data_IF_240087695705
#
_entry.id   IF_240087695705
#
_cell.length_a   1.000
_cell.length_b   1.000
_cell.length_c   1.000
_cell.angle_alpha   90.00
_cell.angle_beta   90.00
_cell.angle_gamma   90.00
#
_symmetry.space_group_name_H-M   'P 1'
#
loop_
_entity.id
_entity.type
_entity.pdbx_description
1 polymer ?
#
# COMPACT_ATOMS: atom_id res chain seq x y z
N UNK A 1 16.89 13.53 -19.22
CA UNK A 1 16.84 13.06 -20.38
C UNK A 1 15.56 12.47 -20.57
N UNK A 2 14.66 12.92 -21.43
CA UNK A 2 14.05 12.28 -22.21
C UNK A 2 14.15 11.30 -23.13
N UNK A 3 14.20 9.92 -22.57
CA UNK A 3 14.43 8.68 -23.96
C UNK A 3 12.96 8.76 -24.62
N UNK A 4 12.93 9.33 -25.65
CA UNK A 4 11.55 9.32 -26.45
C UNK A 4 11.47 7.61 -26.73
N UNK A 5 10.67 6.75 -25.94
CA UNK A 5 10.05 5.80 -25.96
C UNK A 5 9.39 5.42 -27.21
N UNK A 6 10.26 4.59 -28.20
CA UNK A 6 9.55 4.18 -29.41
C UNK A 6 7.93 3.85 -29.29
N UNK A 7 7.33 3.96 -30.11
CA UNK A 7 5.99 3.75 -30.30
C UNK A 7 5.87 1.85 -30.09
N UNK A 8 6.90 1.52 -30.93
CA UNK A 8 7.41 0.21 -31.03
C UNK A 8 7.38 -0.79 -29.49
N UNK A 9 8.21 0.41 -28.75
CA UNK A 9 8.20 -0.31 -27.50
C UNK A 9 7.03 -0.33 -26.69
N UNK A 10 5.73 0.37 -27.00
CA UNK A 10 4.75 0.88 -26.42
C UNK A 10 4.08 -0.20 -26.56
N UNK A 11 3.82 -0.69 -28.17
CA UNK A 11 3.04 -1.72 -28.57
C UNK A 11 3.44 -3.23 -28.21
N UNK A 12 4.71 -3.72 -28.16
CA UNK A 12 5.41 -4.35 -27.56
C UNK A 12 4.89 -4.88 -26.05
N UNK A 13 5.13 -3.64 -25.01
CA UNK A 13 4.60 -4.10 -23.84
C UNK A 13 3.10 -4.41 -23.96
N UNK A 14 2.12 -4.27 -24.27
CA UNK A 14 0.16 -4.03 -24.75
C UNK A 14 0.73 -5.45 -24.90
N UNK A 15 0.89 -5.87 -26.03
CA UNK A 15 1.40 -6.98 -26.49
C UNK A 15 1.51 -8.39 -25.89
N UNK A 16 2.80 -8.09 -24.37
CA UNK A 16 2.71 -8.90 -23.54
C UNK A 16 1.88 -8.87 -22.02
N UNK A 17 1.08 -7.28 -22.39
CA UNK A 17 -0.27 -7.60 -21.40
C UNK A 17 -0.99 -8.07 -21.98
N UNK A 18 -1.31 -8.24 -23.05
CA UNK A 18 -2.29 -8.98 -23.42
C UNK A 18 -2.11 -10.57 -23.64
N UNK A 19 -1.02 -10.87 -23.54
CA UNK A 19 -0.51 -12.38 -23.56
C UNK A 19 -0.78 -12.96 -22.23
N UNK A 20 -0.88 -12.35 -21.07
CA UNK A 20 -1.20 -12.30 -19.64
C UNK A 20 -2.69 -12.15 -19.52
N UNK A 21 -2.97 -11.61 -19.89
CA UNK A 21 -4.49 -11.15 -19.82
C UNK A 21 -5.41 -10.97 -20.83
N UNK A 22 -5.74 -12.09 -21.75
CA UNK A 22 -6.65 -12.00 -22.88
C UNK A 22 -8.09 -11.59 -22.72
N UNK A 23 -8.33 -11.34 -21.77
CA UNK A 23 -9.75 -10.57 -21.79
C UNK A 23 -9.45 -8.85 -22.00
N UNK A 24 -8.08 -8.80 -22.17
CA UNK A 24 -7.98 -6.79 -22.57
C UNK A 24 -7.61 -6.95 -23.82
N UNK A 25 -7.64 -8.61 -24.39
CA UNK A 25 -7.21 -8.26 -26.08
C UNK A 25 -8.00 -7.40 -26.91
N UNK A 26 -9.18 -7.59 -26.42
CA UNK A 26 -10.64 -6.74 -27.01
C UNK A 26 -10.50 -5.13 -26.64
N UNK A 27 -10.12 -4.58 -25.90
CA UNK A 27 -9.90 -3.26 -25.69
C UNK A 27 -8.37 -2.79 -26.43
N UNK A 28 -7.02 -3.62 -25.83
CA UNK A 28 -6.19 -3.33 -26.45
C UNK A 28 -6.26 -3.13 -27.55
N UNK A 29 -6.93 -4.56 -28.94
CA UNK A 29 -7.09 -4.13 -30.06
C UNK A 29 -7.72 -3.34 -30.77
N UNK A 30 -8.76 -2.83 -30.20
CA UNK A 30 -9.62 -1.49 -30.64
C UNK A 30 -8.60 -0.24 -29.98
N UNK A 31 -7.79 -0.27 -29.62
CA UNK A 31 -7.20 1.06 -28.97
C UNK A 31 -6.32 1.11 -30.39
N UNK A 32 -5.39 0.50 -30.47
CA UNK A 32 -4.14 0.05 -31.18
C UNK A 32 -4.51 -0.06 -32.24
N UNK A 33 -6.23 0.04 -32.67
CA UNK A 33 -6.13 0.28 -34.03
C UNK A 33 -6.66 1.86 -34.42
N UNK A 34 -6.29 2.81 -33.41
CA UNK A 34 -6.47 4.39 -32.90
C UNK A 34 -5.02 4.57 -33.07
N UNK A 35 -3.97 5.01 -33.89
CA UNK A 35 -2.80 5.57 -34.03
C UNK A 35 -2.21 6.80 -33.11
N UNK A 36 -3.09 6.66 -32.18
CA UNK A 36 -2.72 8.06 -30.96
C UNK A 36 -2.14 7.38 -30.06
N UNK A 37 -0.75 8.39 -29.78
CA UNK A 37 0.17 7.81 -28.19
C UNK A 37 -0.67 8.22 -27.59
N UNK A 38 -1.13 9.32 -27.74
CA UNK A 38 -2.24 9.45 -26.39
C UNK A 38 -3.26 8.66 -26.34
N UNK A 39 -3.87 8.60 -26.61
CA UNK A 39 -4.77 6.62 -26.65
C UNK A 39 -4.71 5.99 -25.61
N UNK A 40 -3.18 5.48 -26.31
CA UNK A 40 -2.70 4.26 -25.24
C UNK A 40 -1.98 4.48 -24.08
N UNK A 41 -1.70 5.90 -24.00
CA UNK A 41 -1.44 6.05 -22.61
C UNK A 41 -2.07 6.26 -21.73
N UNK A 42 -3.32 6.99 -21.97
CA UNK A 42 -5.07 7.41 -21.19
C UNK A 42 -5.65 5.91 -21.27
N UNK A 43 -5.37 4.67 -22.06
CA UNK A 43 -5.73 3.63 -21.33
C UNK A 43 -4.16 2.93 -20.63
N UNK A 44 -3.13 2.67 -20.43
CA UNK A 44 -2.06 2.66 -19.50
C UNK A 44 -2.93 3.05 -18.01
N UNK A 45 -2.72 4.95 -18.23
CA UNK A 45 -3.54 5.39 -17.14
C UNK A 45 -4.49 4.61 -16.42
N UNK A 46 -5.43 4.51 -16.99
CA UNK A 46 -6.75 3.78 -17.02
C UNK A 46 -6.52 2.29 -16.24
N UNK A 47 -5.75 1.48 -17.04
CA UNK A 47 -5.26 0.05 -16.04
C UNK A 47 -4.25 -0.14 -15.38
N UNK A 48 -3.31 0.95 -15.45
CA UNK A 48 -1.88 1.09 -14.06
C UNK A 48 -3.19 1.28 -12.80
N UNK A 49 -4.27 1.47 -12.62
CA UNK A 49 -5.00 1.77 -11.31
C UNK A 49 -5.99 0.65 -11.17
N UNK A 50 -5.86 -0.38 -11.52
CA UNK A 50 -6.70 -1.53 -11.58
C UNK A 50 -6.01 -2.65 -11.05
N UNK A 51 -6.30 -3.09 -9.21
CA UNK A 51 -5.36 -4.27 -8.82
C UNK A 51 -4.79 -5.31 -9.57
N UNK A 52 -5.75 -5.69 -10.31
CA UNK A 52 -5.76 -7.09 -11.31
C UNK A 52 -4.71 -6.64 -11.95
N UNK A 53 -4.39 -5.41 -13.11
CA UNK A 53 -3.51 -5.20 -13.65
C UNK A 53 -1.78 -4.40 -13.36
N UNK A 54 -2.16 -3.86 -12.47
CA UNK A 54 -1.39 -2.93 -12.50
C UNK A 54 0.53 -3.71 -11.66
N UNK A 55 0.07 -4.79 -11.29
CA UNK A 55 1.67 -5.97 -11.62
C UNK A 55 2.01 -5.80 -12.69
N UNK A 56 1.18 -6.20 -13.98
CA UNK A 56 1.72 -6.72 -15.15
C UNK A 56 2.06 -5.64 -15.79
N UNK A 57 0.52 -4.16 -15.52
CA UNK A 57 1.22 -3.20 -16.82
C UNK A 57 2.28 -2.64 -16.38
N UNK A 58 2.51 -2.91 -14.78
CA UNK A 58 3.56 -2.40 -13.95
C UNK A 58 4.90 -2.75 -14.47
N UNK A 59 4.97 -4.14 -14.60
CA UNK A 59 6.52 -4.94 -14.48
C UNK A 59 6.11 -4.63 -16.62
N UNK A 60 6.07 -4.57 -17.60
CA UNK A 60 6.13 -4.40 -18.59
C UNK A 60 5.97 -3.33 -19.09
N UNK A 61 5.76 -1.83 -18.45
CA UNK A 61 5.89 -0.85 -18.91
C UNK A 61 6.84 0.01 -17.63
N UNK A 62 7.83 -0.83 -16.71
CA UNK A 62 9.06 0.09 -16.02
C UNK A 62 9.36 1.58 -16.27
N UNK A 63 9.91 1.23 -17.65
CA UNK A 63 10.77 2.52 -18.37
C UNK A 63 9.77 4.03 -18.11
N UNK A 64 8.25 3.88 -17.94
CA UNK A 64 7.36 4.62 -18.31
C UNK A 64 7.10 4.85 -16.86
N UNK A 65 7.02 4.25 -16.57
CA UNK A 65 6.09 3.84 -14.96
C UNK A 65 5.72 5.05 -14.24
N UNK A 66 7.07 5.67 -13.65
CA UNK A 66 6.84 6.74 -13.07
C UNK A 66 5.97 8.40 -13.86
N UNK A 67 6.19 7.77 -14.85
CA UNK A 67 5.43 9.33 -15.83
C UNK A 67 3.90 8.82 -16.30
N UNK A 68 3.97 7.45 -16.08
CA UNK A 68 2.27 7.35 -16.46
C UNK A 68 1.58 7.11 -14.88
N UNK A 69 2.19 6.44 -14.10
CA UNK A 69 1.59 6.80 -12.35
C UNK A 69 1.36 8.31 -12.23
N UNK A 70 2.51 9.03 -11.87
CA UNK A 70 2.13 10.48 -12.26
C UNK A 70 0.68 10.90 -12.78
N UNK A 71 0.65 10.80 -13.85
CA UNK A 71 -0.30 11.15 -14.75
C UNK A 71 -1.82 10.56 -14.50
N UNK A 72 -1.89 9.28 -14.35
CA UNK A 72 -2.86 8.81 -13.67
C UNK A 72 -3.40 9.45 -12.14
N UNK A 73 -2.29 9.69 -11.61
CA UNK A 73 -2.84 10.35 -9.91
C UNK A 73 -2.85 11.56 -10.21
N UNK A 74 -2.68 12.00 -11.08
CA UNK A 74 -2.97 13.83 -11.40
C UNK A 74 -4.24 14.27 -11.90
N UNK A 75 -4.41 13.36 -12.72
CA UNK A 75 -5.79 13.04 -13.42
C UNK A 75 -7.23 12.49 -12.51
N UNK A 76 -6.27 11.78 -11.54
CA UNK A 76 -7.46 11.22 -10.39
C UNK A 76 -7.65 12.50 -9.05
N UNK A 77 -6.98 13.12 -8.79
CA UNK A 77 -6.85 14.16 -7.87
C UNK A 77 -7.76 15.50 -8.42
N UNK A 78 -7.57 15.45 -10.17
CA UNK A 78 -8.07 16.92 -10.85
C UNK A 78 -9.62 16.50 -11.28
N UNK A 79 -10.14 15.43 -10.65
CA UNK A 79 -11.64 15.43 -10.97
C UNK A 79 -12.25 15.60 -9.39
N UNK A 80 -12.72 16.98 -9.32
CA UNK A 80 -13.15 17.62 -8.29
C UNK A 80 -14.09 16.46 -7.32
N UNK A 81 -14.01 15.00 -7.72
CA UNK A 81 -14.60 14.07 -6.39
C UNK A 81 -13.22 13.35 -6.00
N UNK A 82 -12.65 14.57 -4.95
CA UNK A 82 -11.63 13.38 -3.80
C UNK A 82 -12.58 12.74 -3.47
N UNK A 83 -11.92 11.42 -2.99
CA UNK A 83 -12.85 10.13 -2.91
C UNK A 83 -14.04 9.88 -1.61
N UNK A 84 -15.03 10.38 -1.83
CA UNK A 84 -16.28 10.03 -1.00
C UNK A 84 -16.44 8.55 -1.53
N UNK A 85 -16.34 8.22 -2.55
CA UNK A 85 -15.91 6.78 -2.97
C UNK A 85 -14.69 5.75 -2.90
N UNK A 86 -14.95 5.44 -1.35
CA UNK A 86 -14.43 4.46 -0.76
C UNK A 86 -13.80 3.65 -1.22
N UNK A 87 -14.54 2.91 -2.60
CA UNK A 87 -14.29 0.93 -3.51
C UNK A 87 -13.17 1.94 -4.15
N UNK A 88 -13.04 3.24 -5.04
CA UNK A 88 -12.31 3.22 -5.91
C UNK A 88 -11.09 4.21 -5.07
N UNK A 89 -11.29 4.70 -4.10
CA UNK A 89 -9.93 5.25 -2.85
C UNK A 89 -9.38 3.71 -2.64
N UNK A 90 -9.75 2.78 -1.94
CA UNK A 90 -9.00 1.71 -1.57
C UNK A 90 -8.57 0.90 -3.20
N UNK A 91 -9.20 0.71 -4.12
CA UNK A 91 -8.38 0.20 -5.47
C UNK A 91 -7.27 1.25 -5.90
N UNK A 92 -7.57 2.33 -5.68
CA UNK A 92 -6.16 2.87 -5.98
C UNK A 92 -5.14 3.11 -4.66
N UNK A 93 -5.30 2.61 -3.63
CA UNK A 93 -4.61 2.53 -2.83
C UNK A 93 -3.85 0.97 -2.66
N UNK A 94 -4.61 0.04 -3.29
CA UNK A 94 -4.18 -1.15 -3.23
C UNK A 94 -3.01 -1.19 -4.63
N UNK A 95 -3.66 -0.77 -5.71
CA UNK A 95 -2.78 -0.26 -6.78
C UNK A 95 -1.55 0.10 -6.55
N UNK A 96 -1.30 1.51 -5.85
CA UNK A 96 -0.27 2.49 -5.77
C UNK A 96 0.43 1.28 -4.55
N UNK A 97 -0.07 0.15 -3.60
CA UNK A 97 1.29 -0.20 -2.55
C UNK A 97 1.76 -1.79 -3.47
N UNK A 98 1.34 -2.27 -4.52
CA UNK A 98 1.61 -2.99 -5.51
C UNK A 98 2.93 -2.20 -6.55
N UNK A 99 2.53 -0.39 -7.01
CA UNK A 99 3.43 -0.22 -8.04
C UNK A 99 4.69 0.13 -6.74
N UNK A 100 4.35 0.79 -6.14
CA UNK A 100 5.53 1.16 -4.70
C UNK A 100 6.75 0.11 -4.60
N UNK A 101 6.07 -1.19 -4.32
CA UNK A 101 6.76 -2.28 -4.31
C UNK A 101 8.12 -2.80 -5.48
N UNK A 102 6.99 -2.40 -6.71
CA UNK A 102 7.67 -2.50 -8.24
C UNK A 102 8.92 -1.64 -8.33
N UNK A 103 8.54 -0.23 -8.32
CA UNK A 103 9.12 1.01 -8.17
C UNK A 103 8.99 2.02 -7.05
N UNK A 104 10.21 1.95 -5.87
CA UNK A 104 10.30 2.79 -4.85
C UNK A 104 10.66 3.98 -5.54
N UNK A 105 10.83 4.81 -6.41
CA UNK A 105 10.59 6.03 -6.89
C UNK A 105 9.44 6.65 -7.00
N UNK A 106 8.69 5.75 -7.16
CA UNK A 106 7.28 6.17 -6.83
C UNK A 106 6.65 7.08 -5.51
N UNK A 107 7.52 6.99 -4.61
CA UNK A 107 7.26 7.21 -3.03
C UNK A 107 6.78 8.69 -3.02
N UNK A 108 7.29 9.68 -3.89
CA UNK A 108 6.54 11.36 -3.74
C UNK A 108 5.34 11.10 -4.45
N UNK A 109 4.56 10.37 -5.14
CA UNK A 109 3.60 10.63 -6.71
C UNK A 109 2.75 9.72 -5.14
N UNK A 110 3.04 9.05 -4.54
CA UNK A 110 2.25 8.35 -3.85
C UNK A 110 1.94 8.94 -2.31
N UNK A 111 2.94 9.61 -1.91
CA UNK A 111 2.66 10.65 -0.32
C UNK A 111 1.93 11.78 -1.23
N UNK A 112 1.81 12.26 -2.58
CA UNK A 112 0.90 13.69 -2.69
C UNK A 112 -0.89 13.16 -3.13
N UNK A 113 -0.13 11.98 -3.65
CA UNK A 113 -1.65 11.27 -3.44
C UNK A 113 -2.72 10.82 -2.45
N UNK A 114 -1.78 10.82 -1.12
CA UNK A 114 -2.29 10.65 0.36
C UNK A 114 -2.39 11.78 0.54
N UNK A 115 -1.81 12.79 0.26
CA UNK A 115 -2.01 14.50 0.72
C UNK A 115 -3.32 15.10 0.07
N UNK A 116 -3.98 14.24 -0.68
CA UNK A 116 -5.73 14.98 -1.06
C UNK A 116 -6.44 13.84 -0.76
N UNK A 117 -6.32 12.24 -0.29
CA UNK A 117 -6.95 11.38 -0.22
C UNK A 117 -6.99 10.97 1.15
N UNK A 118 -8.13 10.37 1.30
CA UNK A 118 -8.08 9.94 2.82
C UNK A 118 -7.62 8.25 3.16
N UNK A 119 -6.98 7.93 4.26
CA UNK A 119 -6.78 6.92 4.34
C UNK A 119 -7.56 5.68 4.10
N UNK A 120 -7.12 4.27 3.23
CA UNK A 120 -7.65 3.33 2.21
C UNK A 120 -9.07 2.81 3.09
N UNK A 121 -8.66 2.67 4.41
CA UNK A 121 -9.74 2.06 5.26
C UNK A 121 -10.87 3.14 5.81
N UNK A 122 -11.16 4.47 5.50
CA UNK A 122 -11.49 6.11 6.60
C UNK A 122 -13.07 5.22 6.42
N UNK A 123 -13.60 4.93 5.52
CA UNK A 123 -14.79 4.58 5.08
C UNK A 123 -15.46 3.09 5.45
N UNK A 124 -14.49 2.78 6.01
CA UNK A 124 -14.98 0.79 6.55
C UNK A 124 -15.36 0.50 7.73
N UNK A 125 -16.67 0.05 8.28
CA UNK A 125 -16.67 -0.09 9.35
C UNK A 125 -16.65 -1.85 10.01
N UNK A 126 -16.85 -2.25 10.81
CA UNK A 126 -17.29 -3.65 11.07
C UNK A 126 -18.38 -4.11 10.32
N UNK A 127 -19.31 -3.57 10.14
CA UNK A 127 -20.64 -3.69 9.35
C UNK A 127 -20.25 -4.06 7.68
N UNK A 128 -19.10 -3.51 7.22
CA UNK A 128 -18.64 -3.87 5.61
C UNK A 128 -17.94 -4.71 5.56
N UNK A 129 -17.46 -5.13 6.53
CA UNK A 129 -16.72 -6.58 6.53
C UNK A 129 -17.87 -8.13 6.22
N UNK A 130 -19.35 -8.08 6.13
CA UNK A 130 -20.02 -9.05 6.29
C UNK A 130 -21.14 -8.63 5.01
N UNK A 131 -21.10 -7.83 4.36
CA UNK A 131 -22.00 -7.58 3.34
C UNK A 131 -21.20 -7.04 1.92
N UNK A 132 -20.53 -7.94 1.15
CA UNK A 132 -19.60 -7.90 0.13
C UNK A 132 -19.66 -9.06 -0.93
N UNK A 133 -20.72 -9.52 -1.59
CA UNK A 133 -20.57 -10.43 -2.86
C UNK A 133 -20.54 -9.66 -4.01
N UNK A 134 -20.24 -8.67 -4.09
CA UNK A 134 -19.65 -7.63 -5.53
C UNK A 134 -18.49 -8.07 -5.64
N UNK A 135 -17.87 -8.46 -6.89
CA UNK A 135 -16.42 -8.97 -7.09
C UNK A 135 -15.73 -7.78 -7.52
N UNK A 136 -16.34 -6.23 -7.63
CA UNK A 136 -16.16 -4.95 -7.87
C UNK A 136 -15.65 -3.82 -6.74
N UNK A 137 -15.78 -4.54 -5.70
CA UNK A 137 -15.33 -3.75 -4.14
C UNK A 137 -14.11 -4.58 -3.94
N UNK A 138 -13.12 -4.19 -3.54
CA UNK A 138 -12.11 -4.95 -3.22
C UNK A 138 -12.13 -5.23 -1.43
N UNK A 139 -11.94 -6.55 -1.24
CA UNK A 139 -12.11 -7.04 0.33
C UNK A 139 -11.69 -6.67 1.59
N UNK A 140 -12.16 -5.79 1.99
CA UNK A 140 -11.22 -5.11 3.35
C UNK A 140 -10.16 -5.99 4.02
N UNK A 141 -9.85 -7.11 3.90
CA UNK A 141 -8.68 -7.46 3.63
C UNK A 141 -7.65 -7.37 3.13
N UNK A 142 -7.46 -7.00 1.68
CA UNK A 142 -6.83 -6.30 0.68
C UNK A 142 -6.56 -4.95 0.64
N UNK A 143 -7.53 -4.62 1.08
CA UNK A 143 -7.31 -3.01 1.75
C UNK A 143 -6.60 -2.76 2.74
N UNK A 144 -6.86 -3.56 4.26
CA UNK A 144 -5.61 -3.36 5.46
C UNK A 144 -4.82 -3.59 5.04
N UNK A 145 -4.32 -5.22 4.03
CA UNK A 145 -3.17 -5.99 3.69
C UNK A 145 -2.05 -4.70 3.07
N UNK A 146 -3.03 -3.65 1.85
CA UNK A 146 -2.66 -3.00 1.01
C UNK A 146 -1.92 -1.53 2.36
N UNK A 147 -2.47 -1.41 2.96
CA UNK A 147 -2.03 -0.34 3.80
C UNK A 147 -0.90 -0.61 4.77
N UNK A 148 -1.02 -1.80 4.92
CA UNK A 148 -0.09 -2.36 5.57
C UNK A 148 1.05 -2.26 4.76
N UNK A 149 1.32 -2.66 3.50
CA UNK A 149 2.46 -2.68 2.40
C UNK A 149 2.77 -1.05 2.30
N UNK A 150 1.85 -0.15 2.30
CA UNK A 150 2.20 1.34 2.03
C UNK A 150 2.69 1.85 3.29
N UNK A 151 2.58 1.23 4.49
CA UNK A 151 3.13 1.52 5.91
C UNK A 151 4.88 1.43 5.83
N UNK A 152 4.72 0.21 5.25
CA UNK A 152 6.30 -0.74 5.79
C UNK A 152 7.36 0.29 4.50
N UNK A 153 6.39 0.78 3.25
CA UNK A 153 7.41 1.44 2.20
C UNK A 153 7.93 2.61 2.47
N UNK A 154 6.20 3.46 2.31
CA UNK A 154 6.50 4.65 2.62
C UNK A 154 6.02 5.15 4.41
N UNK A 155 7.01 4.98 4.95
CA UNK A 155 6.52 5.27 7.06
C UNK A 155 6.00 6.53 7.09
N UNK A 156 6.08 7.56 6.24
CA UNK A 156 6.09 9.17 6.04
C UNK A 156 4.58 9.48 6.15
N UNK A 157 3.69 8.55 5.70
CA UNK A 157 2.58 8.15 5.78
C UNK A 157 2.00 8.15 7.41
N UNK A 158 2.48 7.57 8.31
CA UNK A 158 1.84 7.31 9.34
C UNK A 158 1.90 8.83 10.45
N UNK A 159 2.51 10.02 9.45
CA UNK A 159 1.60 11.29 10.35
C UNK A 159 1.12 11.65 9.61
N UNK A 160 0.34 11.43 8.44
CA UNK A 160 -0.86 12.04 7.61
C UNK A 160 -2.26 10.88 7.43
N UNK A 161 -2.00 10.01 8.15
CA UNK A 161 -3.41 8.97 8.12
C UNK A 161 -3.84 9.09 10.05
N UNK A 162 -4.95 9.49 9.57
CA UNK A 162 -5.54 8.61 11.26
C UNK A 162 -5.59 7.18 10.97
N UNK A 163 -4.96 6.37 11.62
CA UNK A 163 -5.45 5.26 11.38
C UNK A 163 -5.99 4.22 13.32
N UNK A 164 -6.44 5.57 13.92
CA UNK A 164 -8.11 5.60 15.13
C UNK A 164 -8.92 4.04 14.74
N UNK A 165 -9.58 4.05 13.15
CA UNK A 165 -10.85 3.90 12.87
C UNK A 165 -10.15 2.25 12.70
N UNK A 166 -8.55 1.85 12.36
CA UNK A 166 -8.61 0.39 12.48
C UNK A 166 -8.41 -0.12 13.76
N UNK A 167 -8.78 0.04 14.85
CA UNK A 167 -8.44 -0.65 16.28
C UNK A 167 -10.15 -0.84 16.16
N UNK A 168 -11.01 -0.52 15.47
CA UNK A 168 -12.29 -1.35 15.09
C UNK A 168 -12.55 -2.34 14.87
N UNK A 169 -11.04 -3.13 14.22
CA UNK A 169 -11.11 -4.14 13.25
C UNK A 169 -10.35 -5.56 14.51
N UNK A 170 -9.75 -4.90 15.38
CA UNK A 170 -8.90 -6.01 15.93
C UNK A 170 -10.11 -6.78 16.59
N UNK A 171 -11.40 -6.61 16.67
CA UNK A 171 -12.47 -7.40 17.54
C UNK A 171 -12.81 -8.37 16.04
N UNK A 172 -12.48 -8.20 14.57
CA UNK A 172 -13.20 -9.20 13.58
C UNK A 172 -13.22 -10.59 13.63
N UNK A 173 -14.33 -11.02 13.12
CA UNK A 173 -14.43 -12.40 13.18
C UNK A 173 -13.19 -12.83 12.24
N UNK A 174 -12.85 -11.97 11.05
CA UNK A 174 -11.69 -12.83 10.21
C UNK A 174 -10.15 -12.49 10.95
N UNK A 175 -9.68 -13.72 11.12
CA UNK A 175 -8.15 -13.98 11.85
C UNK A 175 -6.77 -13.23 11.32
N UNK A 176 -7.30 -13.02 9.71
CA UNK A 176 -6.16 -11.99 9.07
C UNK A 176 -6.54 -10.90 9.38
N UNK A 177 -7.94 -9.89 9.12
CA UNK A 177 -8.27 -8.72 9.46
C UNK A 177 -7.72 -8.57 10.93
N UNK A 178 -7.51 -9.46 11.62
CA UNK A 178 -7.28 -9.08 13.58
C UNK A 178 -5.18 -9.20 13.16
N UNK A 179 -4.82 -9.93 12.52
CA UNK A 179 -3.56 -9.73 12.51
C UNK A 179 -3.18 -8.58 11.81
N UNK A 180 -3.42 -8.16 10.40
CA UNK A 180 -3.22 -7.16 10.05
C UNK A 180 -3.28 -5.80 10.90
N UNK A 181 -4.44 -5.99 11.47
CA UNK A 181 -4.57 -4.84 12.33
C UNK A 181 -4.02 -4.47 13.83
N UNK A 182 -3.31 -5.72 14.39
CA UNK A 182 -1.83 -5.88 15.18
C UNK A 182 -0.86 -5.12 14.49
N UNK A 183 -0.10 -5.56 13.47
CA UNK A 183 0.50 -5.09 12.18
C UNK A 183 0.46 -3.78 12.29
N UNK A 184 -0.40 -3.31 11.97
CA UNK A 184 -0.55 -1.80 11.62
C UNK A 184 -0.64 -0.95 12.88
N UNK A 185 -1.58 -1.52 13.74
CA UNK A 185 -1.45 -0.78 15.03
C UNK A 185 0.26 -0.81 15.66
N UNK A 186 0.84 -1.73 15.77
CA UNK A 186 2.43 -2.02 15.86
C UNK A 186 3.30 -1.13 15.30
N UNK A 187 2.83 -0.58 14.06
CA UNK A 187 3.72 0.25 13.28
C UNK A 187 3.61 1.82 13.42
N UNK A 188 2.18 2.46 13.91
CA UNK A 188 1.42 3.22 13.68
C UNK A 188 2.20 3.75 15.06
N UNK A 189 1.40 3.19 16.21
CA UNK A 189 1.84 3.66 17.40
C UNK A 189 3.50 3.84 17.74
N UNK A 190 4.53 2.80 17.11
CA UNK A 190 6.02 2.49 17.61
C UNK A 190 6.14 1.69 18.67
N UNK A 191 5.28 0.76 18.46
CA UNK A 191 5.10 -0.66 19.82
C UNK A 191 6.83 -1.29 19.87
N UNK A 192 7.37 -1.88 20.78
CA UNK A 192 8.25 -2.63 20.75
C UNK A 192 7.65 -4.30 20.31
N UNK A 193 8.57 -4.59 19.65
CA UNK A 193 7.96 -6.36 19.26
C UNK A 193 7.56 -6.61 20.51
N UNK A 194 8.16 -6.58 21.88
CA UNK A 194 7.37 -7.22 22.95
C UNK A 194 5.88 -7.05 23.24
N UNK A 195 5.54 -5.98 22.79
CA UNK A 195 4.03 -5.29 22.89
C UNK A 195 3.41 -5.94 21.99
N UNK A 196 3.89 -5.45 20.52
CA UNK A 196 3.35 -6.42 19.49
C UNK A 196 2.65 -7.64 19.85
N UNK A 197 3.70 -8.63 20.21
CA UNK A 197 3.47 -9.83 20.53
C UNK A 197 2.29 -9.86 21.45
N UNK A 198 2.40 -9.13 22.42
CA UNK A 198 1.48 -9.54 23.52
C UNK A 198 0.05 -8.77 23.01
N UNK A 199 -0.25 -8.05 22.33
CA UNK A 199 -1.24 -7.59 22.04
C UNK A 199 -1.85 -8.80 20.92
N UNK A 200 -0.78 -9.38 20.05
CA UNK A 200 -1.52 -10.20 19.52
C UNK A 200 -2.24 -11.09 19.91
N UNK A 201 -1.05 -11.93 20.78
CA UNK A 201 -1.73 -13.21 21.35
C UNK A 201 -2.67 -12.31 22.50
N UNK A 202 -3.51 -11.51 22.32
CA UNK A 202 -4.94 -11.52 23.28
C UNK A 202 -5.50 -11.50 22.13
N UNK A 203 -5.05 -11.23 21.06
CA UNK A 203 -6.63 -11.23 19.85
C UNK A 203 -6.57 -12.31 19.03
N UNK A 204 -5.38 -13.52 18.81
CA UNK A 204 -4.97 -14.27 17.81
C UNK A 204 -4.53 -15.14 18.79
N UNK A 205 -4.56 -16.72 18.06
CA UNK A 205 -4.41 -18.14 19.18
C UNK A 205 -2.72 -17.85 17.91
N UNK A 206 -2.03 -18.96 18.66
CA UNK A 206 -0.58 -19.12 17.76
C UNK A 206 -0.86 -20.08 16.60
N UNK A 207 -2.02 -20.93 15.81
CA UNK A 207 -1.64 -21.13 15.09
C UNK A 207 -2.39 -20.32 13.70
N UNK A 208 -3.81 -19.15 14.39
CA UNK A 208 -4.17 -18.38 13.76
C UNK A 208 -3.03 -17.69 13.04
N UNK A 209 -2.04 -17.00 14.02
CA UNK A 209 -1.29 -15.80 13.89
C UNK A 209 -0.06 -16.42 12.80
N UNK A 210 0.27 -17.70 12.95
CA UNK A 210 1.27 -18.19 12.24
C UNK A 210 0.25 -18.74 10.62
N UNK A 211 -0.63 -19.27 10.52
CA UNK A 211 -1.66 -18.80 9.17
C UNK A 211 -1.03 -17.86 8.47
N UNK A 212 -1.69 -16.73 9.22
CA UNK A 212 -1.28 -14.82 8.78
C UNK A 212 -0.42 -15.32 7.89
N UNK A 213 0.66 -15.13 9.05
CA UNK A 213 2.09 -14.44 8.41
C UNK A 213 2.83 -16.06 7.57
N UNK A 214 2.18 -17.04 6.91
CA UNK A 214 2.82 -17.64 5.56
C UNK A 214 1.80 -16.89 4.90
N UNK A 215 0.64 -16.48 5.02
CA UNK A 215 -0.29 -16.03 4.08
C UNK A 215 0.22 -14.69 3.72
N UNK A 216 0.76 -14.07 4.48
CA UNK A 216 1.09 -12.76 4.44
C UNK A 216 2.66 -13.04 3.40
N UNK A 217 3.34 -13.99 3.70
CA UNK A 217 5.06 -14.22 2.69
C UNK A 217 4.31 -14.81 1.74
N UNK A 218 3.71 -16.01 1.51
CA UNK A 218 3.36 -15.85 0.02
C UNK A 218 2.79 -15.51 -0.77
N UNK A 219 1.93 -13.80 -0.25
CA UNK A 219 1.42 -13.13 -1.10
C UNK A 219 2.36 -12.29 -1.51
N UNK A 220 3.66 -11.57 -0.39
CA UNK A 220 4.90 -10.78 -0.84
C UNK A 220 5.81 -11.73 -1.64
N UNK A 221 5.59 -13.24 -1.80
CA UNK A 221 6.31 -14.02 -2.70
C UNK A 221 5.68 -13.86 -4.39
N UNK A 222 4.46 -14.32 -3.86
CA UNK A 222 3.82 -14.22 -5.56
C UNK A 222 4.01 -13.02 -6.25
N UNK A 223 3.91 -11.61 -5.50
CA UNK A 223 3.93 -10.19 -6.24
C UNK A 223 6.12 -10.53 -6.87
N UNK A 224 7.15 -11.09 -6.33
CA UNK A 224 8.10 -11.55 -6.79
C UNK A 224 8.17 -12.09 -7.82
N UNK A 225 7.49 -13.42 -7.78
CA UNK A 225 7.58 -14.27 -8.62
C UNK A 225 7.29 -13.95 -10.40
N UNK A 226 6.05 -13.27 -10.70
CA UNK A 226 5.51 -13.03 -11.50
C UNK A 226 6.57 -12.01 -12.75
N UNK A 227 7.94 -11.95 -12.07
CA UNK A 227 8.69 -11.23 -12.71
C UNK A 227 9.76 -12.21 -13.46
N UNK A 228 9.24 -13.17 -14.17
CA UNK A 228 10.27 -14.16 -14.68
C UNK A 228 11.10 -13.48 -15.90
N UNK A 229 10.91 -12.47 -15.99
CA UNK A 229 11.96 -11.71 -17.40
C UNK A 229 12.96 -10.91 -16.38
N UNK A 230 13.06 -10.87 -15.41
CA UNK A 230 14.33 -10.18 -14.07
C UNK A 230 15.40 -10.94 -13.57
N UNK A 231 15.99 -11.38 -14.37
CA UNK A 231 16.78 -12.02 -14.45
C UNK A 231 18.63 -11.10 -13.84
N UNK A 232 18.40 -9.87 -14.57
CA UNK A 232 18.83 -8.67 -14.54
C UNK A 232 19.20 -7.51 -13.03
N UNK A 233 18.21 -8.30 -11.91
CA UNK A 233 18.07 -6.86 -11.02
C UNK A 233 17.99 -7.37 -9.20
N UNK A 234 19.08 -7.49 -8.99
CA UNK A 234 19.68 -8.02 -7.28
C UNK A 234 18.82 -7.26 -6.59
N UNK A 235 18.31 -5.73 -6.47
CA UNK A 235 18.51 -5.06 -5.63
C UNK A 235 16.63 -5.35 -5.20
N UNK A 236 16.04 -5.67 -5.35
CA UNK A 236 14.59 -6.03 -4.83
C UNK A 236 14.36 -6.88 -3.93
N UNK A 237 15.54 -8.20 -4.01
CA UNK A 237 15.29 -9.33 -3.26
C UNK A 237 15.81 -8.96 -1.56
N UNK A 238 17.31 -8.17 -1.41
CA UNK A 238 17.82 -7.79 -0.54
C UNK A 238 16.60 -7.06 0.58
N UNK A 239 15.88 -6.29 0.05
CA UNK A 239 15.07 -5.19 0.76
C UNK A 239 13.93 -6.36 1.47
N UNK A 240 12.84 -7.31 0.84
CA UNK A 240 12.00 -7.82 0.90
C UNK A 240 12.51 -8.99 2.32
N UNK A 241 13.49 -9.64 2.15
CA UNK A 241 14.10 -10.56 2.88
C UNK A 241 14.61 -10.16 4.01
N UNK A 242 15.04 -8.54 3.91
CA UNK A 242 15.22 -8.01 5.28
C UNK A 242 14.19 -7.57 5.74
N UNK A 243 12.78 -7.77 5.65
CA UNK A 243 11.86 -7.31 6.44
C UNK A 243 10.76 -7.91 6.33
N UNK A 244 10.75 -9.47 6.63
CA UNK A 244 9.45 -9.83 7.01
C UNK A 244 9.70 -9.89 8.75
N UNK A 245 8.33 -10.47 8.83
CA UNK A 245 8.23 -10.34 10.59
C UNK A 245 9.41 -10.66 11.34
N UNK A 246 9.66 -9.74 11.80
CA UNK A 246 11.09 -10.42 12.91
C UNK A 246 10.76 -10.78 14.35
N UNK A 247 10.50 -12.31 13.89
CA UNK A 247 9.45 -13.04 14.95
C UNK A 247 10.32 -14.28 15.73
N UNK A 248 11.52 -14.88 14.48
CA UNK A 248 12.28 -15.90 14.38
C UNK A 248 13.30 -16.67 14.27
N UNK A 249 13.97 -15.39 14.15
CA UNK A 249 15.78 -15.94 14.40
C UNK A 249 16.55 -14.32 14.20
N UNK A 250 16.86 -15.22 16.02
CA UNK A 250 17.95 -13.66 16.49
C UNK A 250 19.07 -13.65 15.58
N UNK A 251 19.62 -12.35 15.96
CA UNK A 251 20.99 -12.72 14.67
C UNK A 251 21.11 -11.11 15.03
N UNK A 252 22.47 -10.99 15.87
CA UNK A 252 22.89 -9.46 16.52
C UNK A 252 23.41 -8.98 15.26
N UNK A 253 23.27 -7.34 15.49
CA UNK A 253 24.24 -5.58 15.35
C UNK A 253 24.12 -5.69 13.71
N UNK A 254 24.01 -4.54 13.71
CA UNK A 254 24.41 -3.35 12.88
C UNK A 254 23.34 -2.35 13.20
N UNK A 255 24.09 -1.54 13.93
CA UNK A 255 23.29 -0.06 13.97
C UNK A 255 23.82 0.87 12.48
N UNK A 256 23.15 1.28 11.98
CA UNK A 256 23.31 2.55 11.29
C UNK A 256 22.79 3.37 11.19
N UNK A 257 23.46 4.47 11.85
CA UNK A 257 22.98 5.97 12.28
C UNK A 257 23.10 6.19 10.85
N UNK A 258 21.89 6.97 10.00
CA UNK A 258 21.97 8.14 8.91
C UNK A 258 21.53 9.31 9.52
N UNK A 259 22.38 10.05 9.88
CA UNK A 259 22.09 11.63 10.28
C UNK A 259 21.34 12.11 8.62
N UNK A 260 20.40 12.47 9.27
CA UNK A 260 19.38 13.56 8.16
C UNK A 260 19.76 14.74 8.78
N UNK A 261 20.27 15.76 7.74
CA UNK A 261 20.24 16.82 8.23
C UNK A 261 18.78 17.92 7.77
N UNK A 262 18.47 18.31 8.72
CA UNK A 262 17.07 19.32 8.89
C UNK A 262 17.53 20.71 7.30
N UNK A 263 15.96 20.69 6.63
CA UNK A 263 15.77 21.89 6.32
C UNK A 263 14.66 22.34 5.44
N UNK A 264 13.35 22.36 5.93
CA UNK A 264 12.53 23.80 5.16
C UNK A 264 11.48 23.95 6.51
N UNK A 265 11.59 25.02 6.54
CA UNK A 265 11.06 25.93 7.57
C UNK A 265 9.94 26.35 6.64
N UNK A 266 8.25 26.32 7.18
CA UNK A 266 7.47 27.14 6.89
C UNK A 266 6.48 27.30 7.50
N UNK A 267 7.03 28.64 8.69
CA UNK A 267 5.90 29.08 9.44
C UNK A 267 4.80 29.69 8.82
N UNK A 268 3.81 30.21 8.32
CA UNK A 268 2.55 30.80 9.39
C UNK A 268 0.89 30.74 8.80
N UNK A 269 0.77 30.46 9.80
CA UNK A 269 -0.74 31.00 10.30
C UNK A 269 -1.82 30.71 9.78
N UNK A 270 -3.33 30.57 10.19
CA UNK A 270 -3.79 30.43 11.57
C UNK A 270 -4.89 29.50 11.54
N UNK A 271 -5.46 29.01 12.99
CA UNK A 271 -6.43 28.63 13.48
C UNK A 271 -7.60 28.61 13.20
N UNK A 272 -8.72 27.80 14.05
CA UNK A 272 -9.68 27.86 13.49
C UNK A 272 -10.71 25.75 14.31
N UNK A 273 -10.62 25.79 15.75
CA UNK A 273 -10.88 24.59 16.48
C UNK A 273 -12.33 25.40 17.03
N UNK A 274 -13.22 24.45 17.14
CA UNK A 274 -13.80 24.16 18.10
C UNK A 274 -14.07 22.66 18.83
N UNK A 275 -13.78 22.54 20.31
CA UNK A 275 -14.13 21.78 20.93
C UNK A 275 -15.12 20.92 21.25
N UNK A 276 -14.73 19.53 20.96
CA UNK A 276 -15.86 18.25 21.04
C UNK A 276 -15.21 17.50 22.25
N UNK A 277 -15.77 17.95 23.42
CA UNK A 277 -15.39 16.87 24.44
C UNK A 277 -16.09 15.13 24.05
N UNK A 278 -15.60 14.24 23.78
CA UNK A 278 -15.77 13.33 24.13
C UNK A 278 -14.94 11.93 24.65
N UNK A 279 -15.22 11.43 25.57
CA UNK A 279 -14.52 10.47 26.48
C UNK A 279 -14.55 8.90 25.95
N UNK A 280 -13.14 8.75 26.13
CA UNK A 280 -13.13 7.51 25.43
C UNK A 280 -11.48 7.26 27.36
N UNK A 281 -12.29 7.39 27.83
CA UNK A 281 -11.38 6.52 29.65
C UNK A 281 -11.48 5.16 29.56
N UNK A 282 -10.48 4.26 28.80
CA UNK A 282 -10.74 2.69 29.27
C UNK A 282 -10.01 1.71 28.79
N UNK A 283 -8.91 2.04 27.46
CA UNK A 283 -7.86 1.25 27.00
C UNK A 283 -6.76 1.51 26.65
N UNK A 284 -6.04 2.96 27.82
CA UNK A 284 -4.67 3.42 28.03
C UNK A 284 -4.66 3.40 29.35
N UNK A 285 -4.76 2.10 30.37
CA UNK A 285 -4.16 1.47 31.90
C UNK A 285 -3.59 0.19 31.48
N UNK A 286 -2.03 0.36 30.82
CA UNK A 286 -0.86 -0.55 30.96
C UNK A 286 0.55 -0.19 30.02
N UNK A 287 0.71 1.23 30.78
CA UNK A 287 1.83 2.20 30.72
C UNK A 287 2.81 0.95 31.84
N UNK A 288 3.38 -0.02 31.21
CA UNK A 288 4.55 -0.72 32.09
C UNK A 288 6.04 0.31 31.80
N UNK A 289 5.96 0.64 33.48
CA UNK A 289 7.39 1.22 33.62
C UNK A 289 8.48 0.98 33.15
N UNK A 290 9.00 0.69 31.62
CA UNK A 290 10.87 0.23 32.01
C UNK A 290 11.43 1.24 32.87
N UNK A 291 11.65 0.33 34.41
CA UNK A 291 12.93 0.84 35.08
C UNK A 291 13.96 0.47 34.48
N UNK A 292 14.80 1.32 34.16
CA UNK A 292 16.53 1.31 34.19
C UNK A 292 16.87 0.77 35.50
N UNK A 293 17.34 -0.45 35.64
CA UNK A 293 18.12 -1.01 36.89
C UNK A 293 19.94 -1.59 36.24
N UNK A 294 20.49 -0.38 36.14
CA UNK A 294 22.44 -0.74 36.52
C UNK A 294 22.99 -1.64 35.27
#
# INVERSE_FOLDING_TARGET
MNAAISNEAICEGFSRVASRHPELKSMIDAEALAQSLDGLLQTLENLILKPRYSLTVGSCFRPILLRVVSSAVAKRLAHDSLPEDNVANATTSISLSILLELAPQLEDVVLLYFMHAPPPFAGWTKETSSNVADPAVPALEEVLGATLRLLQLAPSLKHRWDCTPLLSFITNESPLLRWCTVQLAARWFGMCDSAARQLGQQVLSAEEEMDCAMRWDDDCMRQCYCNEDLQGWPAVQSVLLQRGPSGMAGFAGLTRERHSPDIYNWASFPRGVPAGTFIIAGIVELVIPCEVAS
#
